data_IF_026419187083
#
_entry.id   IF_026419187083
#
_cell.length_a   1.000
_cell.length_b   1.000
_cell.length_c   1.000
_cell.angle_alpha   90.00
_cell.angle_beta   90.00
_cell.angle_gamma   90.00
#
_symmetry.space_group_name_H-M   'P 1'
#
loop_
_entity.id
_entity.type
_entity.pdbx_description
1 polymer ?
#
# COMPACT_ATOMS: atom_id res chain seq x y z
N UNK A 1 -48.87 -7.49 0.19
CA UNK A 1 -46.95 -7.81 0.27
C UNK A 1 -46.53 -7.93 -1.10
N UNK A 2 -47.67 -8.78 -2.18
CA UNK A 2 -47.12 -9.22 -3.13
C UNK A 2 -46.23 -8.13 -3.90
N UNK A 3 -47.61 -7.07 -4.24
CA UNK A 3 -47.17 -6.01 -5.22
C UNK A 3 -45.36 -5.75 -4.66
N UNK A 4 -44.91 -5.39 -3.59
CA UNK A 4 -43.89 -4.78 -2.99
C UNK A 4 -42.72 -5.65 -3.54
N UNK A 5 -42.75 -7.16 -3.04
CA UNK A 5 -42.03 -8.09 -3.42
C UNK A 5 -41.73 -8.38 -4.83
N UNK A 6 -42.72 -8.08 -6.02
CA UNK A 6 -42.75 -7.98 -7.17
C UNK A 6 -42.11 -6.81 -7.92
N UNK A 7 -42.32 -5.46 -7.24
CA UNK A 7 -41.97 -4.41 -7.51
C UNK A 7 -40.00 -4.60 -7.14
N UNK A 8 -39.91 -4.77 -5.98
CA UNK A 8 -38.80 -5.45 -6.06
C UNK A 8 -37.92 -5.97 -6.64
N UNK A 9 -38.32 -7.57 -6.76
CA UNK A 9 -37.73 -8.38 -7.56
C UNK A 9 -37.88 -7.87 -8.89
N UNK A 10 -38.78 -6.77 -9.67
CA UNK A 10 -38.09 -6.49 -10.61
C UNK A 10 -36.78 -5.51 -10.97
N UNK A 11 -36.83 -4.39 -9.93
CA UNK A 11 -36.01 -4.02 -9.61
C UNK A 11 -34.87 -4.39 -9.54
N UNK A 12 -33.61 -5.68 -8.60
CA UNK A 12 -32.80 -6.51 -8.57
C UNK A 12 -33.23 -6.92 -10.14
N UNK A 13 -33.93 -7.50 -10.76
CA UNK A 13 -33.67 -7.95 -11.90
C UNK A 13 -33.26 -6.95 -12.97
N UNK A 14 -33.54 -5.72 -13.55
CA UNK A 14 -33.19 -4.00 -13.70
C UNK A 14 -31.91 -3.99 -13.28
N UNK A 15 -31.49 -3.57 -12.29
CA UNK A 15 -30.10 -4.05 -11.88
C UNK A 15 -28.88 -4.65 -11.89
N UNK A 16 -29.37 -5.95 -12.22
CA UNK A 16 -28.69 -7.56 -12.52
C UNK A 16 -28.16 -7.34 -13.84
N UNK A 17 -29.25 -6.97 -14.85
CA UNK A 17 -29.01 -6.60 -16.14
C UNK A 17 -27.90 -5.26 -16.40
N UNK A 18 -28.31 -4.05 -15.88
CA UNK A 18 -27.54 -3.16 -16.23
C UNK A 18 -25.90 -3.63 -15.64
N UNK A 19 -25.53 -3.89 -14.24
CA UNK A 19 -24.72 -4.16 -13.86
C UNK A 19 -23.48 -5.44 -14.94
N UNK A 20 -24.44 -6.26 -15.63
CA UNK A 20 -23.99 -7.47 -16.52
C UNK A 20 -23.42 -6.57 -17.69
N UNK A 21 -24.31 -5.65 -18.17
CA UNK A 21 -23.94 -4.80 -19.09
C UNK A 21 -22.97 -3.75 -19.06
N UNK A 22 -23.00 -3.31 -17.80
CA UNK A 22 -21.11 -2.65 -17.41
C UNK A 22 -20.03 -3.68 -17.46
N UNK A 23 -20.06 -4.93 -17.14
CA UNK A 23 -19.01 -5.71 -17.09
C UNK A 23 -18.66 -6.39 -18.12
N UNK A 24 -19.76 -6.60 -19.30
CA UNK A 24 -19.43 -6.86 -20.79
C UNK A 24 -18.54 -5.77 -21.21
N UNK A 25 -19.11 -4.76 -20.95
CA UNK A 25 -18.65 -3.11 -21.90
C UNK A 25 -17.03 -3.30 -20.87
N UNK A 26 -16.65 -3.58 -19.74
CA UNK A 26 -15.48 -3.92 -19.17
C UNK A 26 -14.66 -4.61 -20.13
N UNK A 27 -14.80 -5.73 -20.32
CA UNK A 27 -14.19 -6.94 -21.20
C UNK A 27 -13.80 -6.49 -22.01
N UNK A 28 -14.72 -5.64 -23.22
CA UNK A 28 -14.45 -5.00 -24.40
C UNK A 28 -13.23 -4.34 -24.22
N UNK A 29 -13.23 -3.40 -23.16
CA UNK A 29 -12.18 -2.04 -23.23
C UNK A 29 -10.54 -3.05 -23.17
N UNK A 30 -10.39 -4.49 -22.73
CA UNK A 30 -9.31 -4.93 -21.95
C UNK A 30 -8.92 -5.31 -23.90
N UNK A 31 -10.02 -6.24 -24.65
CA UNK A 31 -9.55 -6.81 -26.10
C UNK A 31 -9.66 -5.52 -26.95
N UNK A 32 -10.03 -4.43 -27.19
CA UNK A 32 -9.50 -3.44 -27.32
C UNK A 32 -7.92 -2.85 -27.51
N UNK A 33 -7.69 -2.73 -25.58
CA UNK A 33 -6.50 -2.22 -25.06
C UNK A 33 -5.08 -3.04 -26.20
N UNK A 34 -5.55 -4.55 -26.10
CA UNK A 34 -4.86 -5.61 -26.74
C UNK A 34 -4.80 -5.42 -27.93
N UNK A 35 -5.51 -4.75 -28.59
CA UNK A 35 -5.48 -5.03 -30.37
C UNK A 35 -4.80 -3.54 -30.51
N UNK A 36 -4.94 -2.29 -29.74
CA UNK A 36 -4.15 -1.02 -30.09
C UNK A 36 -2.70 -1.52 -29.58
N UNK A 37 -2.28 -1.85 -28.76
CA UNK A 37 -0.44 -2.27 -28.16
C UNK A 37 -0.38 -2.93 -29.70
N UNK A 38 -0.95 -4.39 -29.63
CA UNK A 38 -0.28 -4.99 -31.20
C UNK A 38 0.09 -4.24 -32.19
N UNK A 39 -0.94 -2.91 -32.17
CA UNK A 39 -0.99 -1.96 -33.48
C UNK A 39 0.71 -1.06 -32.87
N UNK A 40 0.82 -0.94 -31.85
CA UNK A 40 1.69 0.27 -31.60
C UNK A 40 3.01 -0.63 -31.58
N UNK A 41 3.47 -1.96 -31.55
CA UNK A 41 4.31 -2.95 -31.76
C UNK A 41 4.43 -3.20 -32.96
N UNK A 42 3.93 -3.38 -33.76
CA UNK A 42 3.81 -3.28 -35.48
C UNK A 42 4.13 -1.96 -35.82
N UNK A 43 3.44 -1.26 -35.58
CA UNK A 43 4.53 0.30 -35.36
C UNK A 43 5.51 0.60 -35.95
N UNK A 44 6.14 -0.30 -34.04
CA UNK A 44 7.79 -0.48 -34.10
C UNK A 44 8.54 -0.71 -34.83
N UNK A 45 7.92 -2.20 -35.52
CA UNK A 45 8.78 -3.06 -35.92
C UNK A 45 8.71 -2.59 -37.41
N UNK A 46 7.85 -1.95 -38.12
CA UNK A 46 8.13 -0.73 -39.32
C UNK A 46 9.12 0.06 -39.23
N UNK A 47 9.22 0.83 -38.42
CA UNK A 47 9.99 1.60 -37.90
C UNK A 47 11.63 1.18 -38.05
N UNK A 48 11.48 0.16 -37.36
CA UNK A 48 13.24 -0.32 -36.94
C UNK A 48 13.26 -0.93 -38.83
N UNK A 49 12.47 -1.35 -39.14
CA UNK A 49 13.10 -2.01 -40.91
C UNK A 49 12.94 -0.88 -41.49
N UNK A 50 12.29 0.38 -41.72
CA UNK A 50 12.26 1.49 -42.29
C UNK A 50 13.81 2.43 -42.01
N UNK A 51 14.12 2.61 -40.55
CA UNK A 51 15.53 3.00 -40.88
C UNK A 51 17.08 2.14 -40.34
N UNK A 52 16.62 0.87 -40.37
CA UNK A 52 17.64 -0.15 -40.59
C UNK A 52 18.85 0.61 -41.14
N UNK A 53 18.43 1.00 -42.93
CA UNK A 53 19.36 0.99 -43.59
C UNK A 53 20.43 1.77 -42.89
N UNK A 54 20.06 3.02 -41.84
CA UNK A 54 21.08 4.26 -41.79
C UNK A 54 21.31 4.48 -39.87
N UNK A 55 20.75 2.90 -39.10
CA UNK A 55 20.84 2.86 -38.04
C UNK A 55 22.44 3.60 -37.35
N UNK A 56 22.87 2.86 -38.44
CA UNK A 56 24.60 3.52 -38.04
C UNK A 56 25.31 4.54 -38.13
N UNK A 57 24.38 5.87 -38.58
CA UNK A 57 24.83 7.08 -38.81
C UNK A 57 24.46 7.76 -37.61
N UNK A 58 24.90 8.86 -37.19
CA UNK A 58 24.24 9.84 -36.14
C UNK A 58 22.29 10.38 -36.34
N UNK A 59 22.79 10.76 -37.54
CA UNK A 59 21.16 10.77 -38.07
C UNK A 59 20.10 9.50 -37.69
N UNK A 60 20.58 8.41 -38.04
CA UNK A 60 19.76 7.45 -37.76
C UNK A 60 19.19 6.95 -36.75
N UNK A 61 20.62 6.81 -35.74
CA UNK A 61 20.55 6.78 -34.03
C UNK A 61 19.47 8.11 -33.44
N UNK A 62 19.30 9.25 -34.07
CA UNK A 62 18.48 9.93 -33.77
C UNK A 62 17.19 9.56 -34.18
N UNK A 63 17.05 9.41 -35.53
CA UNK A 63 15.66 8.91 -35.81
C UNK A 63 14.83 7.51 -34.77
N UNK A 64 15.96 6.76 -34.69
CA UNK A 64 15.19 5.26 -33.61
C UNK A 64 15.13 5.97 -32.70
N UNK A 65 15.66 6.81 -31.93
CA UNK A 65 15.30 7.46 -30.44
C UNK A 65 14.05 8.38 -30.65
N UNK A 66 14.17 9.41 -31.98
CA UNK A 66 12.62 9.81 -31.94
C UNK A 66 11.28 8.73 -32.31
N UNK A 67 11.42 7.55 -32.99
CA UNK A 67 10.45 7.11 -32.98
C UNK A 67 10.25 5.78 -31.75
N UNK A 68 11.08 5.79 -31.62
CA UNK A 68 10.64 5.23 -30.05
C UNK A 68 10.54 6.14 -28.93
N UNK A 69 10.50 7.61 -28.62
CA UNK A 69 9.57 8.28 -28.13
C UNK A 69 8.46 8.39 -28.13
N UNK A 70 7.76 8.44 -29.55
CA UNK A 70 6.57 8.11 -29.96
C UNK A 70 5.89 6.82 -29.94
N UNK A 71 6.47 5.91 -29.78
CA UNK A 71 5.80 4.90 -29.54
C UNK A 71 5.46 4.31 -28.11
N UNK A 72 6.56 5.26 -27.47
CA UNK A 72 5.98 4.74 -25.69
C UNK A 72 4.89 6.06 -25.69
N UNK A 73 4.81 7.78 -26.46
CA UNK A 73 3.33 7.86 -26.26
C UNK A 73 2.40 7.59 -26.51
N UNK A 74 2.05 6.76 -27.54
CA UNK A 74 1.33 6.21 -28.46
C UNK A 74 0.73 5.11 -27.19
N UNK A 75 1.71 3.80 -26.59
CA UNK A 75 1.59 3.10 -25.69
C UNK A 75 0.98 3.49 -24.54
N UNK A 76 1.62 4.86 -24.37
CA UNK A 76 0.97 5.75 -22.71
C UNK A 76 0.13 6.23 -22.66
N UNK A 77 -0.71 6.47 -24.34
CA UNK A 77 -2.33 7.37 -24.66
C UNK A 77 -3.14 5.98 -24.54
N UNK A 78 -2.70 4.88 -25.18
CA UNK A 78 -3.57 3.62 -25.04
C UNK A 78 -4.10 3.19 -23.42
N UNK A 79 -3.08 3.25 -22.94
CA UNK A 79 -3.33 3.10 -21.30
C UNK A 79 -4.03 3.86 -20.47
N UNK A 80 -3.59 5.35 -21.09
CA UNK A 80 -4.75 6.22 -20.38
C UNK A 80 -5.99 6.37 -20.53
N UNK A 81 -6.45 6.33 -21.87
CA UNK A 81 -7.61 6.01 -22.34
C UNK A 81 -8.52 4.88 -21.68
N UNK A 82 -7.38 3.71 -21.57
CA UNK A 82 -8.18 2.65 -20.94
C UNK A 82 -8.71 2.78 -19.30
N UNK A 83 -7.52 3.46 -18.83
CA UNK A 83 -7.71 3.60 -17.38
C UNK A 83 -8.77 4.73 -17.19
N UNK A 84 -9.68 5.69 -18.25
CA UNK A 84 -10.54 6.51 -18.42
C UNK A 84 -11.89 5.38 -18.24
N UNK A 85 -11.68 4.57 -19.06
CA UNK A 85 -12.82 3.97 -19.90
C UNK A 85 -13.57 3.06 -18.59
N UNK A 86 -12.35 2.54 -17.83
CA UNK A 86 -12.81 2.07 -16.97
C UNK A 86 -12.93 2.52 -15.82
N UNK A 87 -12.81 3.22 -15.18
CA UNK A 87 -13.10 4.76 -14.28
C UNK A 87 -14.80 4.96 -14.50
N UNK A 88 -14.43 5.24 -15.45
CA UNK A 88 -16.23 5.35 -16.28
C UNK A 88 -16.73 4.00 -15.81
N UNK A 89 -16.81 3.00 -16.61
CA UNK A 89 -17.41 1.61 -16.41
C UNK A 89 -17.14 1.75 -14.60
N UNK A 90 -16.63 1.91 -13.31
CA UNK A 90 -16.74 2.12 -12.32
C UNK A 90 -17.54 2.73 -11.53
N UNK A 91 -18.08 4.30 -12.05
CA UNK A 91 -18.73 5.25 -11.79
C UNK A 91 -20.03 4.63 -11.88
N UNK A 92 -20.29 3.66 -12.89
CA UNK A 92 -21.53 3.63 -13.84
C UNK A 92 -22.17 1.91 -12.72
N UNK A 93 -21.27 1.48 -12.57
CA UNK A 93 -21.57 0.26 -11.62
C UNK A 93 -21.92 0.53 -10.37
N UNK A 94 -21.19 1.82 -9.68
CA UNK A 94 -21.23 2.49 -9.08
C UNK A 94 -22.44 2.95 -8.12
N UNK A 95 -23.26 3.77 -9.47
CA UNK A 95 -24.39 4.79 -9.75
C UNK A 95 -25.66 3.17 -9.92
N UNK A 96 -25.29 2.10 -10.27
CA UNK A 96 -26.18 0.97 -10.28
C UNK A 96 -26.15 0.58 -8.34
N UNK A 97 -25.33 0.34 -7.78
CA UNK A 97 -25.37 0.26 -6.59
C UNK A 97 -25.58 0.73 -5.62
N UNK A 98 -26.17 2.18 -5.93
CA UNK A 98 -26.71 3.15 -5.31
C UNK A 98 -28.04 2.91 -5.25
N UNK A 99 -28.71 1.96 -6.18
CA UNK A 99 -29.88 2.22 -6.59
C UNK A 99 -30.54 0.28 -5.62
N UNK A 100 -29.56 -0.28 -5.36
CA UNK A 100 -29.90 -1.04 -4.01
C UNK A 100 -30.63 -0.64 -3.16
N UNK A 101 -32.10 -1.41 -2.79
CA UNK A 101 -32.96 -1.14 -1.41
C UNK A 101 -31.76 -1.13 -0.50
N UNK A 102 -30.71 -0.56 0.00
CA UNK A 102 -29.89 -0.84 1.07
C UNK A 102 -30.48 -0.79 2.50
N UNK A 103 -31.61 -0.87 2.86
CA UNK A 103 -32.46 -1.22 3.84
C UNK A 103 -32.57 -3.09 4.10
N UNK A 104 -32.13 -3.93 4.74
CA UNK A 104 -32.53 -4.98 5.08
C UNK A 104 -33.75 -4.78 5.61
N UNK A 105 -34.97 -5.82 4.68
CA UNK A 105 -36.17 -6.33 5.64
C UNK A 105 -36.02 -6.48 6.83
N UNK A 106 -36.46 -6.44 7.59
CA UNK A 106 -36.86 -6.19 9.12
C UNK A 106 -36.96 -7.96 9.11
N UNK A 107 -36.06 -8.45 9.65
CA UNK A 107 -36.07 -10.15 10.02
C UNK A 107 -35.29 -10.83 9.22
N UNK A 108 -35.00 -10.13 8.04
CA UNK A 108 -33.61 -11.60 7.37
C UNK A 108 -32.60 -11.70 8.11
N UNK A 109 -32.16 -13.49 8.51
CA UNK A 109 -31.17 -13.76 9.48
C UNK A 109 -29.63 -13.27 8.44
N UNK A 110 -29.00 -12.78 8.98
CA UNK A 110 -27.63 -12.32 8.66
C UNK A 110 -26.85 -13.85 8.35
N UNK A 111 -26.07 -14.05 7.38
CA UNK A 111 -25.34 -15.34 7.24
C UNK A 111 -24.80 -16.03 8.30
N UNK A 112 -24.47 -17.37 8.50
CA UNK A 112 -24.47 -17.85 9.89
C UNK A 112 -22.34 -17.24 10.06
N UNK A 113 -22.17 -17.22 8.73
CA UNK A 113 -20.45 -17.12 8.24
C UNK A 113 -20.23 -15.55 8.44
N UNK A 114 -21.47 -14.30 8.34
CA UNK A 114 -20.84 -12.97 9.00
C UNK A 114 -20.89 -12.92 10.31
N UNK A 115 -21.93 -13.60 10.88
CA UNK A 115 -22.53 -13.84 12.14
C UNK A 115 -21.26 -14.18 13.04
N UNK A 116 -20.47 -15.28 12.94
CA UNK A 116 -19.20 -15.68 13.05
C UNK A 116 -18.11 -14.65 12.90
N UNK A 117 -18.05 -14.10 11.97
CA UNK A 117 -16.98 -13.23 11.49
C UNK A 117 -17.33 -12.23 12.60
N UNK A 118 -18.09 -11.80 13.11
CA UNK A 118 -18.42 -10.63 13.58
C UNK A 118 -18.36 -10.84 15.38
N UNK A 119 -18.65 -11.83 15.15
CA UNK A 119 -18.46 -12.25 16.64
C UNK A 119 -16.21 -12.76 17.39
N UNK A 120 -16.17 -13.09 16.21
CA UNK A 120 -14.65 -12.80 16.27
C UNK A 120 -14.06 -11.76 15.88
N UNK A 121 -14.45 -11.06 15.36
CA UNK A 121 -14.06 -9.58 15.55
C UNK A 121 -14.53 -8.58 16.66
N UNK A 122 -15.37 -8.98 17.33
CA UNK A 122 -15.95 -8.31 18.75
C UNK A 122 -14.91 -9.11 19.85
N UNK A 123 -14.46 -10.17 19.98
CA UNK A 123 -13.53 -10.59 20.93
C UNK A 123 -12.65 -10.63 20.87
N UNK A 124 -11.73 -10.41 19.99
CA UNK A 124 -10.72 -9.87 19.32
C UNK A 124 -10.65 -8.64 20.01
N UNK A 125 -11.18 -6.92 19.48
CA UNK A 125 -11.33 -5.81 20.31
C UNK A 125 -11.65 -6.01 21.79
N UNK A 126 -12.01 -6.71 22.17
CA UNK A 126 -12.22 -7.11 23.24
C UNK A 126 -11.30 -7.33 24.19
N UNK A 127 -10.43 -8.03 23.93
CA UNK A 127 -9.20 -8.60 24.62
C UNK A 127 -8.12 -6.87 24.34
N UNK A 128 -8.31 -6.35 23.61
CA UNK A 128 -7.58 -5.65 23.32
C UNK A 128 -7.82 -3.95 24.42
N UNK A 129 -9.29 -3.98 24.66
CA UNK A 129 -9.67 -2.33 24.93
C UNK A 129 -10.61 -3.09 25.99
N UNK A 130 -10.88 -4.01 26.75
CA UNK A 130 -12.13 -4.22 27.33
C UNK A 130 -13.09 -4.27 27.25
N UNK A 131 -13.60 -3.56 26.14
CA UNK A 131 -14.68 -3.07 25.89
C UNK A 131 -15.42 -3.52 24.23
N UNK A 132 -16.58 -3.62 24.23
CA UNK A 132 -17.26 -4.63 22.32
C UNK A 132 -17.13 -2.83 21.67
N UNK A 133 -16.53 -3.29 20.62
CA UNK A 133 -16.68 -1.57 19.52
C UNK A 133 -17.78 -1.33 19.43
N UNK A 134 -18.09 0.18 19.29
CA UNK A 134 -19.36 0.99 18.94
C UNK A 134 -19.57 1.92 18.31
N UNK A 135 -17.93 2.26 17.59
CA UNK A 135 -17.92 3.64 16.06
C UNK A 135 -17.72 2.29 15.51
N UNK A 136 -17.03 3.32 14.24
CA UNK A 136 -16.73 2.89 12.89
C UNK A 136 -15.46 2.02 12.84
N UNK A 137 -14.29 3.34 13.71
CA UNK A 137 -12.96 3.29 13.97
C UNK A 137 -12.90 2.09 15.02
N UNK A 138 -13.66 1.29 15.72
CA UNK A 138 -13.79 0.27 16.44
C UNK A 138 -13.94 -0.99 15.93
N UNK A 139 -14.78 -1.02 14.84
CA UNK A 139 -14.73 -1.84 13.95
C UNK A 139 -13.83 -2.07 13.03
N UNK A 140 -12.73 -0.89 12.13
CA UNK A 140 -11.92 -0.87 11.74
C UNK A 140 -11.04 -1.82 12.48
N UNK A 141 -10.72 -1.24 13.44
CA UNK A 141 -9.72 -1.69 14.77
C UNK A 141 -9.91 -3.26 14.93
N UNK A 142 -11.05 -3.79 14.66
CA UNK A 142 -11.67 -4.98 15.22
C UNK A 142 -11.41 -5.98 14.25
N UNK A 143 -11.94 -5.63 13.06
CA UNK A 143 -10.93 -6.40 11.79
C UNK A 143 -9.56 -6.32 11.45
N UNK A 144 -8.73 -5.62 11.91
CA UNK A 144 -7.58 -5.54 11.79
C UNK A 144 -6.98 -6.45 13.17
N UNK A 145 -7.26 -6.46 14.01
CA UNK A 145 -6.92 -7.50 15.54
C UNK A 145 -7.58 -8.67 15.40
N UNK A 146 -8.43 -8.97 14.33
CA UNK A 146 -9.20 -10.11 13.98
C UNK A 146 -8.28 -11.36 13.45
N UNK A 147 -7.64 -12.34 15.04
CA UNK A 147 -6.71 -13.97 14.86
C UNK A 147 -7.10 -14.63 13.43
N UNK A 148 -8.04 -14.54 12.89
CA UNK A 148 -9.11 -15.30 11.70
C UNK A 148 -9.07 -15.18 10.83
N UNK A 149 -9.29 -16.14 10.03
CA UNK A 149 -9.16 -16.21 8.27
C UNK A 149 -10.45 -16.91 7.68
N UNK A 150 -11.30 -15.75 6.92
CA UNK A 150 -11.80 -16.17 6.18
C UNK A 150 -12.00 -16.36 5.15
N UNK A 151 -11.15 -15.67 4.17
CA UNK A 151 -10.84 -16.56 2.82
C UNK A 151 -10.47 -17.36 2.33
N UNK A 152 -11.09 -18.51 1.72
CA UNK A 152 -11.03 -19.85 1.72
C UNK A 152 -9.52 -20.27 1.32
N UNK A 153 -8.53 -19.54 0.26
CA UNK A 153 -7.40 -19.15 0.01
C UNK A 153 -6.32 -19.74 1.10
N UNK A 154 -6.86 -19.30 2.36
CA UNK A 154 -5.90 -19.12 3.44
C UNK A 154 -5.98 -20.14 4.18
N UNK A 155 -6.84 -21.19 3.39
CA UNK A 155 -7.15 -22.18 4.42
C UNK A 155 -7.78 -22.75 6.29
N UNK A 156 -7.87 -21.28 6.46
CA UNK A 156 -8.04 -21.03 7.61
C UNK A 156 -6.88 -20.75 8.83
N UNK A 157 -5.79 -21.09 8.11
CA UNK A 157 -4.44 -20.83 8.71
C UNK A 157 -4.29 -18.91 9.53
N UNK A 158 -4.47 -18.90 10.85
CA UNK A 158 -4.38 -17.67 11.55
C UNK A 158 -3.42 -16.69 10.85
N UNK A 159 -3.87 -15.21 10.44
CA UNK A 159 -2.70 -14.40 10.28
C UNK A 159 -1.94 -14.00 11.86
N UNK A 160 -0.35 -13.41 11.35
CA UNK A 160 0.12 -12.90 12.42
C UNK A 160 0.13 -11.34 12.75
N UNK A 161 -0.53 -11.13 14.12
CA UNK A 161 -0.67 -9.67 14.25
C UNK A 161 -0.07 -9.02 15.06
N UNK A 162 0.48 -7.72 15.31
CA UNK A 162 1.72 -7.19 16.03
C UNK A 162 1.15 -5.74 15.99
N UNK A 163 1.23 -5.04 17.81
CA UNK A 163 0.42 -3.98 17.57
C UNK A 163 1.26 -3.25 18.16
N UNK A 164 1.01 -1.75 18.87
CA UNK A 164 1.55 -0.68 19.45
C UNK A 164 0.90 0.56 20.00
N UNK A 165 0.87 0.83 21.17
CA UNK A 165 0.04 2.21 21.64
C UNK A 165 0.43 3.20 21.42
N UNK A 166 -0.14 4.48 20.89
CA UNK A 166 0.30 5.31 20.50
C UNK A 166 -0.56 6.66 21.05
N UNK A 167 -0.09 7.63 21.49
CA UNK A 167 -1.18 8.53 21.76
C UNK A 167 -2.72 8.92 20.83
N UNK A 168 -3.47 8.71 21.38
CA UNK A 168 -4.63 9.11 20.91
C UNK A 168 -4.51 10.45 20.26
N UNK A 169 -5.59 10.78 18.84
CA UNK A 169 -5.07 12.27 18.22
C UNK A 169 -6.53 12.01 17.49
N UNK A 170 -8.27 12.38 18.75
CA UNK A 170 -9.16 12.47 18.06
C UNK A 170 -9.83 13.30 16.99
N UNK A 171 -10.49 12.80 16.24
CA UNK A 171 -11.36 13.38 14.96
C UNK A 171 -10.45 12.69 14.25
N UNK A 172 -9.69 12.35 14.42
CA UNK A 172 -8.48 11.75 12.99
C UNK A 172 -9.01 10.14 12.77
N UNK A 173 -9.94 9.60 13.27
CA UNK A 173 -9.92 8.08 12.65
C UNK A 173 -9.01 7.28 12.72
N UNK A 174 -9.28 6.63 11.70
CA UNK A 174 -8.26 5.40 11.35
C UNK A 174 -7.56 5.73 9.55
N UNK A 175 -6.31 5.61 9.84
CA UNK A 175 -5.70 5.31 8.19
C UNK A 175 -5.16 3.31 8.07
N UNK A 176 -5.69 3.54 6.92
CA UNK A 176 -6.10 1.98 6.49
C UNK A 176 -4.88 1.72 5.90
N UNK A 177 -3.61 0.76 5.80
CA UNK A 177 -2.42 0.66 4.67
C UNK A 177 -2.50 -0.67 4.51
N UNK A 178 -2.91 -0.79 3.06
CA UNK A 178 -2.90 -1.81 2.66
C UNK A 178 -1.82 -2.52 1.58
N UNK A 179 -0.93 -4.02 1.50
CA UNK A 179 -0.15 -4.45 0.65
C UNK A 179 -0.64 -5.54 0.10
N UNK A 180 -0.57 -5.56 -1.01
CA UNK A 180 -1.50 -6.31 -1.70
C UNK A 180 -0.78 -6.72 -3.10
N UNK A 181 -0.80 -8.27 -3.44
CA UNK A 181 -0.63 -8.71 -5.18
C UNK A 181 -1.36 -8.60 -6.04
N UNK A 182 -1.56 -7.63 -6.99
CA UNK A 182 -2.33 -7.35 -7.94
C UNK A 182 -2.72 -8.58 -8.46
N UNK A 183 -1.66 -9.36 -9.07
CA UNK A 183 -1.96 -10.56 -9.77
C UNK A 183 -2.18 -11.66 -9.15
N UNK A 184 -2.73 -13.40 -9.78
CA UNK A 184 -3.17 -14.16 -9.15
C UNK A 184 -2.40 -14.86 -8.40
N UNK A 185 -0.89 -15.03 -8.91
CA UNK A 185 0.26 -15.78 -8.05
C UNK A 185 1.55 -14.81 -8.45
N UNK A 186 2.23 -15.24 -7.75
CA UNK A 186 3.88 -14.93 -7.84
C UNK A 186 4.43 -15.93 -7.44
N UNK A 187 6.18 -15.72 -8.05
CA UNK A 187 6.88 -16.51 -8.27
C UNK A 187 7.58 -16.89 -7.06
N UNK A 188 7.89 -17.48 -6.29
CA UNK A 188 8.34 -17.59 -5.01
C UNK A 188 9.98 -18.99 -5.30
N UNK A 189 10.92 -18.17 -5.20
CA UNK A 189 12.05 -19.04 -5.69
C UNK A 189 12.52 -20.06 -4.43
N UNK A 190 12.44 -21.39 -4.95
CA UNK A 190 13.27 -22.24 -3.91
C UNK A 190 14.28 -22.84 -4.55
N UNK A 191 15.18 -23.90 -3.68
CA UNK A 191 16.47 -24.78 -4.16
C UNK A 191 15.08 -26.22 -4.50
N UNK A 192 15.63 -26.01 -5.77
CA UNK A 192 15.29 -27.32 -6.64
C UNK A 192 14.62 -27.40 -8.10
N UNK A 193 14.21 -28.12 -8.84
CA UNK A 193 13.53 -27.65 -10.03
C UNK A 193 11.97 -28.16 -9.96
N UNK A 194 10.94 -27.34 -11.05
CA UNK A 194 11.47 -26.03 -10.92
C UNK A 194 12.12 -25.10 -10.11
N UNK A 195 13.03 -24.34 -10.01
CA UNK A 195 13.71 -23.23 -9.41
C UNK A 195 12.66 -22.08 -8.65
N UNK A 196 11.65 -22.48 -9.05
CA UNK A 196 10.46 -21.16 -8.19
C UNK A 196 9.23 -22.46 -7.70
N UNK A 197 8.33 -22.09 -7.03
CA UNK A 197 6.89 -22.12 -6.87
C UNK A 197 5.99 -21.13 -6.92
N UNK A 198 4.54 -20.93 -7.22
CA UNK A 198 3.75 -20.09 -7.33
C UNK A 198 3.44 -19.99 -5.87
N UNK A 199 3.63 -18.67 -5.39
CA UNK A 199 2.56 -18.24 -4.20
C UNK A 199 1.18 -17.21 -4.76
N UNK A 200 0.20 -17.65 -4.08
CA UNK A 200 -1.14 -17.27 -4.70
C UNK A 200 -0.84 -15.10 -4.11
N UNK A 201 -1.50 -14.52 -4.89
CA UNK A 201 -1.47 -13.20 -4.61
C UNK A 201 -2.60 -12.90 -4.18
N UNK A 202 -3.02 -11.37 -4.42
CA UNK A 202 -4.59 -11.05 -3.77
C UNK A 202 -5.74 -10.94 -5.31
N UNK A 203 -4.93 -11.13 -6.46
CA UNK A 203 -6.19 -11.38 -7.71
C UNK A 203 -6.80 -9.82 -7.16
N UNK A 204 -6.65 -8.76 -7.08
CA UNK A 204 -7.04 -7.66 -6.72
C UNK A 204 -6.67 -6.39 -7.38
N UNK A 205 -7.53 -5.04 -7.97
CA UNK A 205 -7.39 -3.77 -8.10
C UNK A 205 -7.36 -2.62 -6.70
N UNK A 206 -7.56 -1.76 -6.37
CA UNK A 206 -7.59 -0.64 -5.22
C UNK A 206 -8.52 -0.63 -4.96
N UNK A 207 -9.32 -0.92 -3.65
CA UNK A 207 -10.21 -0.61 -3.14
C UNK A 207 -10.15 0.04 -1.76
N UNK A 208 -11.06 0.96 -1.35
CA UNK A 208 -11.63 1.37 0.04
C UNK A 208 -12.02 0.85 0.53
N UNK A 209 -13.26 -0.72 0.14
CA UNK A 209 -13.99 -0.75 0.87
C UNK A 209 -13.17 -2.73 1.43
N UNK A 210 -12.20 -2.81 0.84
CA UNK A 210 -11.36 -4.18 1.44
C UNK A 210 -11.12 -4.24 2.93
N UNK A 211 -10.89 -5.34 2.97
CA UNK A 211 -10.78 -6.14 4.25
C UNK A 211 -9.41 -6.21 4.72
N UNK A 212 -8.57 -6.15 5.89
CA UNK A 212 -7.28 -6.49 6.33
C UNK A 212 -6.87 -7.68 5.76
N UNK A 213 -8.02 -8.50 5.60
CA UNK A 213 -7.69 -9.97 4.80
C UNK A 213 -7.12 -10.14 2.95
N UNK A 214 -8.00 -9.03 2.99
CA UNK A 214 -8.06 -9.11 1.72
C UNK A 214 -6.19 -8.16 1.22
N UNK A 215 -5.43 -8.78 1.64
CA UNK A 215 -4.28 -8.28 1.30
C UNK A 215 -2.55 -8.91 1.65
N UNK A 216 -1.96 -8.56 1.20
CA UNK A 216 -0.31 -9.56 2.24
C UNK A 216 -0.58 -9.26 3.29
N UNK A 217 0.02 -7.82 3.40
CA UNK A 217 -0.20 -6.91 4.99
C UNK A 217 -0.62 -6.13 4.79
N UNK A 218 -1.47 -5.52 6.09
CA UNK A 218 -1.66 -4.30 6.43
C UNK A 218 -1.67 -4.02 7.54
N UNK A 219 -1.34 -2.23 7.68
CA UNK A 219 -1.10 -1.39 9.10
C UNK A 219 -2.02 -0.71 8.83
N UNK A 220 -2.87 -0.44 10.46
CA UNK A 220 -3.72 0.45 10.69
C UNK A 220 -3.36 1.29 11.68
N UNK A 221 -3.66 2.64 11.14
CA UNK A 221 -3.19 3.70 12.73
C UNK A 221 -4.65 4.17 12.96
N UNK A 222 -5.05 3.31 13.95
CA UNK A 222 -6.05 3.95 14.84
C UNK A 222 -5.90 5.16 15.72
N UNK A 223 -6.37 6.52 15.31
CA UNK A 223 -5.73 7.84 16.13
C UNK A 223 -7.08 7.98 17.29
N UNK A 224 -8.33 7.33 16.93
CA UNK A 224 -9.14 7.49 18.22
C UNK A 224 -8.77 6.47 19.35
N UNK A 225 -8.67 5.41 18.84
CA UNK A 225 -8.26 3.92 19.86
C UNK A 225 -6.97 4.52 20.48
N UNK A 226 -5.98 4.82 20.02
CA UNK A 226 -4.87 5.02 20.32
C UNK A 226 -3.63 3.69 19.79
N UNK A 227 -3.48 3.32 19.05
CA UNK A 227 -2.66 1.90 18.63
C UNK A 227 -2.51 2.09 16.74
N UNK A 228 -1.75 1.18 16.43
CA UNK A 228 -1.18 0.45 15.73
C UNK A 228 -1.32 -0.90 15.70
N UNK A 229 -1.84 -1.42 14.62
CA UNK A 229 -1.90 -2.87 14.44
C UNK A 229 -1.35 -3.19 13.14
N UNK A 230 -0.82 -3.84 13.02
CA UNK A 230 -0.29 -4.51 12.08
C UNK A 230 -0.27 -5.98 11.90
N UNK A 231 -0.78 -6.65 10.46
CA UNK A 231 -1.27 -8.09 10.12
C UNK A 231 -0.34 -8.41 9.10
N UNK A 232 0.10 -10.09 9.29
CA UNK A 232 0.49 -10.40 8.25
C UNK A 232 -0.39 -11.56 7.66
N UNK A 233 -0.96 -11.59 6.40
CA UNK A 233 -1.58 -12.90 6.28
C UNK A 233 -1.22 -14.25 5.68
N UNK A 234 -1.63 -15.11 5.93
CA UNK A 234 -0.48 -16.21 5.03
C UNK A 234 -0.53 -16.16 3.81
N UNK A 235 0.69 -16.71 3.43
CA UNK A 235 1.43 -16.89 1.95
C UNK A 235 0.61 -18.96 1.51
N UNK A 236 0.57 -18.81 0.53
CA UNK A 236 -0.02 -20.22 0.30
C UNK A 236 0.17 -20.53 -1.12
N UNK A 237 1.45 -21.46 -1.17
CA UNK A 237 1.58 -21.94 -2.17
C UNK A 237 0.79 -22.63 -3.22
N UNK A 238 0.70 -22.34 -4.12
CA UNK A 238 -0.41 -22.93 -5.30
C UNK A 238 -0.35 -24.43 -5.86
N UNK A 239 1.37 -24.65 -5.90
CA UNK A 239 1.56 -25.77 -6.42
C UNK A 239 1.72 -27.10 -5.43
N UNK A 240 2.05 -26.86 -4.46
CA UNK A 240 1.56 -27.52 -3.46
C UNK A 240 0.52 -27.81 -2.28
N UNK A 241 -0.29 -26.49 -2.15
CA UNK A 241 -1.16 -26.52 -1.63
C UNK A 241 -0.92 -26.06 -0.06
N UNK A 242 0.26 -25.88 0.39
CA UNK A 242 1.42 -25.60 1.22
C UNK A 242 1.02 -24.06 1.67
N UNK A 243 0.51 -24.02 3.27
CA UNK A 243 0.46 -22.75 3.99
C UNK A 243 1.29 -22.33 5.03
N UNK A 244 1.60 -20.79 5.22
CA UNK A 244 2.61 -20.38 5.97
C UNK A 244 2.33 -19.47 6.21
N UNK A 245 2.60 -18.74 7.51
CA UNK A 245 2.53 -17.09 7.88
C UNK A 245 3.95 -16.97 8.64
N UNK A 246 4.24 -15.65 7.76
CA UNK A 246 5.37 -14.83 8.64
C UNK A 246 5.00 -13.96 9.85
N UNK A 247 6.14 -13.30 10.40
CA UNK A 247 5.88 -12.44 11.40
C UNK A 247 5.93 -10.65 10.95
N UNK A 248 5.35 -9.97 10.45
CA UNK A 248 5.71 -8.85 10.14
C UNK A 248 6.53 -7.77 11.40
N UNK A 249 8.18 -7.69 10.91
CA UNK A 249 8.84 -6.69 11.74
C UNK A 249 8.32 -4.79 11.45
N UNK A 250 7.26 -4.69 12.56
CA UNK A 250 6.96 -3.43 12.33
C UNK A 250 7.79 -2.39 13.73
N UNK A 251 8.24 -1.42 13.36
CA UNK A 251 8.25 -0.59 14.55
C UNK A 251 8.07 0.85 14.28
N UNK A 252 7.66 1.74 15.36
CA UNK A 252 6.97 3.64 15.29
C UNK A 252 7.76 4.22 16.43
N UNK A 253 7.16 5.38 15.93
CA UNK A 253 7.54 6.46 16.90
C UNK A 253 6.60 7.34 16.54
N UNK A 254 6.25 8.38 17.66
CA UNK A 254 5.08 9.09 17.14
C UNK A 254 5.70 10.69 18.08
N UNK A 255 5.26 11.96 17.18
CA UNK A 255 5.74 13.08 17.23
C UNK A 255 4.28 13.51 18.32
N UNK A 256 4.87 14.65 18.95
CA UNK A 256 3.71 15.42 20.06
C UNK A 256 2.35 15.73 19.00
N UNK A 257 2.65 16.61 17.63
CA UNK A 257 1.98 17.17 17.44
C UNK A 257 0.98 15.47 16.37
N UNK A 258 1.20 14.25 16.91
CA UNK A 258 0.53 13.29 16.92
C UNK A 258 0.46 12.26 15.79
N UNK A 259 1.79 13.00 14.68
CA UNK A 259 2.37 12.24 13.80
C UNK A 259 2.90 11.10 13.91
N UNK A 260 2.97 10.01 13.30
CA UNK A 260 3.50 8.61 13.05
C UNK A 260 4.44 8.20 12.37
N UNK A 261 5.85 7.58 12.25
CA UNK A 261 6.78 7.47 11.82
C UNK A 261 6.42 5.13 11.78
N UNK A 262 6.60 4.73 10.61
CA UNK A 262 6.52 3.49 10.60
C UNK A 262 7.57 3.07 9.80
N UNK A 263 8.22 2.04 10.28
CA UNK A 263 9.28 1.33 9.63
C UNK A 263 8.56 -0.04 9.69
N UNK A 264 8.30 -0.65 8.44
CA UNK A 264 7.98 -2.29 8.29
C UNK A 264 9.05 -2.81 7.66
N UNK A 265 8.71 -4.71 7.70
CA UNK A 265 9.69 -4.78 6.80
C UNK A 265 8.68 -6.82 7.28
N UNK A 266 8.10 -7.35 5.82
CA UNK A 266 7.40 -7.92 6.26
C UNK A 266 7.66 -9.28 4.97
N UNK A 267 8.18 -10.41 5.29
CA UNK A 267 8.66 -11.23 3.83
C UNK A 267 7.94 -12.63 3.99
N UNK A 268 7.76 -13.04 2.37
CA UNK A 268 7.42 -14.35 2.47
C UNK A 268 8.05 -15.72 3.30
N UNK A 269 7.40 -16.21 4.12
CA UNK A 269 7.78 -17.57 4.98
C UNK A 269 8.84 -18.70 3.99
N UNK A 270 7.75 -18.60 2.93
CA UNK A 270 8.60 -19.86 1.65
C UNK A 270 9.97 -19.71 0.85
N UNK A 271 10.04 -18.37 1.62
CA UNK A 271 11.70 -17.57 0.81
C UNK A 271 12.99 -18.54 0.99
N UNK A 272 13.88 -18.40 0.15
CA UNK A 272 14.95 -19.35 0.57
C UNK A 272 15.42 -19.21 1.69
N UNK A 273 15.54 -20.19 2.83
CA UNK A 273 15.65 -20.14 3.82
C UNK A 273 14.88 -19.25 5.26
N UNK A 274 13.68 -19.46 4.69
CA UNK A 274 12.85 -18.72 5.28
C UNK A 274 12.66 -17.01 5.31
N UNK A 275 11.89 -16.66 6.31
CA UNK A 275 11.77 -14.68 6.33
C UNK A 275 12.75 -14.01 7.19
N UNK A 276 13.63 -15.00 7.94
CA UNK A 276 14.67 -14.05 8.67
C UNK A 276 15.93 -14.29 7.67
N UNK A 277 16.31 -14.76 6.64
CA UNK A 277 17.12 -14.40 5.44
C UNK A 277 16.73 -13.58 4.73
N UNK A 278 14.73 -13.41 4.22
CA UNK A 278 14.78 -12.41 3.54
C UNK A 278 14.61 -11.27 3.47
N UNK A 279 14.08 -11.26 4.93
CA UNK A 279 14.46 -9.71 5.45
C UNK A 279 15.56 -9.07 6.11
N UNK A 280 16.80 -9.89 5.91
CA UNK A 280 18.17 -9.45 6.61
C UNK A 280 18.60 -8.85 4.37
N UNK A 281 18.22 -9.60 3.66
CA UNK A 281 18.92 -9.03 1.91
C UNK A 281 18.02 -8.78 1.61
N UNK A 282 17.50 -7.01 1.71
CA UNK A 282 15.92 -6.48 1.51
C UNK A 282 15.23 -7.39 0.14
N UNK A 283 15.07 -8.73 0.51
CA UNK A 283 14.14 -9.21 -0.60
C UNK A 283 13.16 -9.61 0.61
N UNK A 284 12.16 -8.60 0.78
CA UNK A 284 10.98 -8.57 1.75
C UNK A 284 10.26 -7.08 1.03
N UNK A 285 8.72 -7.02 1.57
CA UNK A 285 8.08 -6.02 1.59
C UNK A 285 8.42 -5.44 2.70
N UNK A 286 9.10 -4.09 2.27
CA UNK A 286 9.95 -3.43 3.55
C UNK A 286 9.93 -1.66 2.98
N UNK A 287 9.88 -0.93 4.01
CA UNK A 287 9.83 0.59 3.84
C UNK A 287 9.38 1.40 4.81
N UNK A 288 9.67 3.10 4.73
CA UNK A 288 9.15 3.62 5.82
C UNK A 288 7.80 4.35 5.45
N UNK A 289 7.19 4.69 6.33
CA UNK A 289 5.39 5.27 6.07
C UNK A 289 5.57 6.47 7.24
N UNK A 290 5.09 7.84 7.04
CA UNK A 290 4.70 8.58 8.20
C UNK A 290 3.45 9.24 7.27
N UNK A 291 2.56 9.22 8.57
CA UNK A 291 0.99 9.68 8.53
C UNK A 291 1.39 11.10 9.63
N UNK A 292 0.62 12.01 9.11
CA UNK A 292 0.63 13.21 9.58
C UNK A 292 -0.90 13.82 9.56
N UNK A 293 -0.82 13.79 10.82
CA UNK A 293 -2.77 13.95 11.28
C UNK A 293 -2.54 15.81 10.83
N UNK A 294 -4.44 16.22 10.19
CA UNK A 294 -4.50 17.79 10.24
C UNK A 294 -6.06 18.11 10.16
N UNK A 295 -6.21 19.19 10.15
CA UNK A 295 -7.67 19.73 9.95
C UNK A 295 -8.66 19.11 9.02
N UNK A 296 -7.70 19.12 7.53
CA UNK A 296 -8.41 18.71 6.26
C UNK A 296 -7.77 17.27 6.40
N UNK A 297 -7.73 16.38 7.15
CA UNK A 297 -7.19 14.91 7.13
C UNK A 297 -5.83 14.61 7.04
N UNK A 298 -5.68 13.30 7.49
CA UNK A 298 -3.90 12.89 7.29
C UNK A 298 -3.57 12.71 6.01
N UNK A 299 -1.85 12.94 6.31
CA UNK A 299 -1.26 13.40 5.08
C UNK A 299 -0.65 12.16 4.82
N UNK A 300 -0.03 11.50 4.25
CA UNK A 300 0.72 10.22 4.27
C UNK A 300 2.40 10.74 3.14
N UNK A 301 3.61 9.94 3.52
CA UNK A 301 4.52 9.87 2.55
C UNK A 301 5.40 9.08 2.76
N UNK A 302 6.07 8.48 2.05
CA UNK A 302 7.25 7.07 2.43
C UNK A 302 8.01 7.01 1.45
N UNK A 303 9.52 5.87 1.83
CA UNK A 303 9.86 4.99 1.16
C UNK A 303 9.93 3.52 0.98
N UNK A 304 8.66 3.21 -0.38
CA UNK A 304 8.44 2.21 0.05
C UNK A 304 9.21 0.80 -1.18
N UNK A 305 9.19 -0.39 -0.89
CA UNK A 305 9.49 -1.37 -2.06
C UNK A 305 8.82 -1.03 -3.17
N UNK A 306 9.38 -1.30 -4.68
CA UNK A 306 8.63 -1.11 -5.81
C UNK A 306 7.70 -2.05 -6.23
N UNK A 307 7.61 -3.21 -4.93
CA UNK A 307 6.35 -4.43 -5.45
C UNK A 307 6.35 -4.65 -4.02
N UNK A 308 5.04 -4.85 -3.38
CA UNK A 308 3.99 -5.25 -4.28
C UNK A 308 3.21 -3.69 -4.30
N UNK A 309 1.64 -3.87 -4.77
CA UNK A 309 0.55 -3.11 -4.96
C UNK A 309 0.57 -2.63 -3.23
N UNK A 310 0.56 -1.09 -3.38
CA UNK A 310 0.25 -0.22 -1.94
C UNK A 310 -0.96 0.59 -2.42
N UNK A 311 -2.16 0.22 -1.25
CA UNK A 311 -3.08 1.81 -1.02
C UNK A 311 -3.12 2.29 0.35
N UNK A 312 -3.97 3.65 0.26
CA UNK A 312 -3.52 4.15 2.07
C UNK A 312 -5.17 4.66 1.82
N UNK A 313 -6.14 4.54 2.87
CA UNK A 313 -6.98 5.09 2.91
C UNK A 313 -7.62 5.93 4.22
N UNK A 314 -8.41 7.11 4.40
CA UNK A 314 -8.79 7.55 5.84
C UNK A 314 -10.25 7.22 6.08
N UNK A 315 -10.47 7.01 6.98
CA UNK A 315 -11.88 6.20 7.72
C UNK A 315 -11.94 7.30 8.48
N UNK A 316 -12.68 8.85 8.41
CA UNK A 316 -12.36 9.80 9.30
C UNK A 316 -14.44 9.62 9.84
N UNK A 317 -14.81 10.47 11.14
CA UNK A 317 -16.03 10.84 10.77
C UNK A 317 -16.58 11.36 10.01
N UNK A 318 -17.83 10.95 9.74
CA UNK A 318 -18.12 12.06 7.84
C UNK A 318 -17.67 11.66 6.83
N UNK A 319 -16.05 11.17 6.92
CA UNK A 319 -15.32 11.15 5.41
C UNK A 319 -15.28 9.37 5.10
N UNK A 320 -15.51 8.45 4.77
CA UNK A 320 -14.89 7.14 4.60
C UNK A 320 -14.26 6.70 3.49
N UNK A 321 -13.09 5.83 3.23
CA UNK A 321 -12.42 5.59 2.38
C UNK A 321 -12.13 6.68 1.62
N UNK A 322 -10.88 7.67 2.13
CA UNK A 322 -10.96 8.86 1.65
C UNK A 322 -9.40 8.15 1.10
N UNK A 323 -9.00 8.26 -0.49
CA UNK A 323 -7.60 7.64 -0.83
C UNK A 323 -6.80 8.80 -0.70
N UNK A 324 -5.83 8.06 0.20
CA UNK A 324 -4.67 9.13 0.45
C UNK A 324 -3.65 8.94 -0.24
N UNK A 325 -3.15 7.46 -0.68
CA UNK A 325 -2.53 6.91 -1.60
C UNK A 325 -2.57 6.17 -2.48
N UNK A 326 -2.18 5.70 -3.39
CA UNK A 326 -2.35 4.63 -4.08
C UNK A 326 -0.90 4.26 -5.12
N UNK A 327 -0.21 3.07 -5.18
CA UNK A 327 0.62 2.55 -5.76
C UNK A 327 0.89 1.74 -6.32
N UNK A 328 0.78 1.24 -7.58
CA UNK A 328 0.92 0.27 -8.41
C UNK A 328 2.47 -0.23 -7.89
N UNK A 329 2.84 -1.41 -8.27
CA UNK A 329 4.06 -2.29 -8.65
C UNK A 329 4.75 -1.25 -9.91
N UNK A 330 5.71 -1.04 -10.06
CA UNK A 330 7.00 -0.22 -11.02
C UNK A 330 7.36 -0.71 -12.24
N UNK A 331 7.53 -2.15 -11.84
CA UNK A 331 8.07 -2.67 -13.21
C UNK A 331 7.03 -3.72 -13.83
N UNK A 332 6.70 -4.45 -13.50
CA UNK A 332 5.55 -5.75 -13.27
C UNK A 332 5.12 -5.62 -12.26
N UNK A 333 3.19 -6.43 -12.98
CA UNK A 333 2.59 -6.59 -11.74
C UNK A 333 2.16 -8.43 -11.92
N UNK A 334 2.68 -8.27 -12.77
CA UNK A 334 2.94 -10.25 -13.11
C UNK A 334 3.52 -10.97 -12.04
N UNK A 335 3.63 -12.70 -12.45
CA UNK A 335 4.03 -13.29 -11.22
C UNK A 335 5.54 -13.27 -11.00
N UNK A 336 6.28 -12.47 -12.12
CA UNK A 336 7.74 -12.14 -11.97
C UNK A 336 8.25 -10.85 -11.05
N UNK A 337 6.90 -10.02 -10.53
CA UNK A 337 6.93 -8.86 -9.67
C UNK A 337 7.73 -8.92 -8.27
N UNK A 338 8.03 -9.92 -7.38
CA UNK A 338 8.73 -9.84 -6.52
C UNK A 338 10.13 -9.82 -6.76
N UNK A 339 10.66 -10.87 -8.05
CA UNK A 339 11.86 -10.77 -7.98
C UNK A 339 12.36 -9.48 -8.60
N UNK A 340 12.24 -8.82 -9.58
CA UNK A 340 12.19 -7.48 -9.99
C UNK A 340 12.01 -6.14 -9.22
N UNK A 341 10.85 -6.29 -8.14
CA UNK A 341 10.12 -5.34 -7.48
C UNK A 341 11.07 -4.84 -5.90
N UNK A 342 11.12 -6.24 -5.55
CA UNK A 342 11.42 -6.39 -4.10
C UNK A 342 13.18 -5.36 -3.50
N UNK A 343 13.76 -5.63 -4.32
CA UNK A 343 15.77 -5.34 -4.36
C UNK A 343 15.30 -3.88 -4.34
N UNK A 344 14.40 -2.63 -4.57
CA UNK A 344 13.97 -1.85 -5.54
C UNK A 344 13.10 -1.13 -4.37
N UNK A 345 13.42 0.05 -4.05
CA UNK A 345 12.14 1.24 -3.70
C UNK A 345 11.85 2.59 -4.35
N UNK A 346 10.90 3.36 -3.96
CA UNK A 346 10.41 4.09 -4.29
C UNK A 346 9.75 5.19 -3.02
N UNK A 347 10.24 6.95 -3.52
CA UNK A 347 9.56 8.06 -2.54
C UNK A 347 7.93 7.73 -3.25
N UNK A 348 6.88 8.15 -2.31
CA UNK A 348 5.65 8.18 -2.58
C UNK A 348 4.84 8.88 -1.60
N UNK A 349 3.52 9.53 -2.03
CA UNK A 349 3.38 10.68 -1.10
C UNK A 349 4.17 11.95 -0.80
N UNK A 350 3.91 12.75 -0.44
CA UNK A 350 4.48 14.27 0.76
C UNK A 350 5.60 13.42 1.62
N UNK A 351 6.99 13.04 0.82
CA UNK A 351 8.22 12.75 1.95
C UNK A 351 8.53 13.79 3.12
N UNK A 352 8.96 14.74 2.85
CA UNK A 352 8.69 15.80 3.75
C UNK A 352 7.79 15.52 5.18
N UNK A 353 7.14 14.85 5.21
CA UNK A 353 6.67 14.00 6.50
C UNK A 353 7.60 13.49 6.98
N UNK A 354 8.43 12.57 6.41
CA UNK A 354 9.20 11.52 6.77
C UNK A 354 10.13 12.05 7.28
N UNK A 355 10.78 13.00 6.31
CA UNK A 355 12.01 14.08 7.00
C UNK A 355 11.39 14.77 7.69
N UNK A 356 10.58 15.22 8.28
CA UNK A 356 10.61 15.83 9.45
C UNK A 356 10.30 14.90 10.52
N UNK A 357 10.81 14.07 10.92
CA UNK A 357 10.78 12.91 12.37
C UNK A 357 12.40 13.05 11.68
N UNK A 358 13.73 13.64 11.19
CA UNK A 358 15.04 14.16 11.17
C UNK A 358 15.27 14.74 12.26
N UNK A 359 16.27 14.72 13.31
CA UNK A 359 16.97 16.01 13.95
C UNK A 359 17.93 16.40 12.59
N UNK A 360 18.03 18.09 13.20
CA UNK A 360 18.65 18.81 12.22
C UNK A 360 19.24 19.57 12.89
N UNK A 361 20.57 19.65 12.95
CA UNK A 361 21.51 20.63 13.96
C UNK A 361 23.05 20.76 13.04
N UNK A 362 23.58 22.16 13.28
CA UNK A 362 24.58 22.65 13.46
C UNK A 362 25.69 21.52 13.20
N UNK A 363 26.46 21.41 12.08
CA UNK A 363 28.00 20.59 12.18
C UNK A 363 28.97 21.49 13.17
N UNK A 364 29.61 21.12 13.77
CA UNK A 364 30.61 21.51 14.55
C UNK A 364 32.05 21.35 13.88
N UNK A 365 31.94 22.60 13.39
CA UNK A 365 33.61 22.57 12.39
C UNK A 365 34.67 22.13 13.09
N UNK A 366 35.22 20.94 12.68
CA UNK A 366 36.70 20.56 13.87
C UNK A 366 37.46 21.84 13.38
N UNK A 367 38.60 22.49 14.41
CA UNK A 367 39.43 23.56 14.32
C UNK A 367 40.16 23.48 13.18
N UNK A 368 40.08 24.89 12.21
CA UNK A 368 40.76 24.78 11.49
C UNK A 368 41.95 24.64 11.51
N UNK A 369 42.81 23.94 10.36
CA UNK A 369 44.43 23.82 10.93
C UNK A 369 44.84 25.06 10.19
N UNK A 370 46.10 25.44 10.80
CA UNK A 370 47.12 26.92 10.71
C UNK A 370 47.19 26.99 9.25
N UNK A 371 46.00 28.30 9.01
CA UNK A 371 46.60 28.12 7.42
C UNK A 371 47.65 28.92 6.99
N UNK A 372 48.39 28.61 5.75
CA UNK A 372 49.72 29.76 5.40
C UNK A 372 48.84 30.77 4.55
N UNK A 373 49.78 32.18 5.28
CA UNK A 373 49.45 33.51 5.05
C UNK A 373 49.10 33.73 3.32
N UNK A 374 48.15 33.34 2.85
CA UNK A 374 46.96 33.67 1.49
C UNK A 374 45.90 33.66 1.13
N UNK A 375 45.43 34.87 1.25
CA UNK A 375 43.79 34.85 0.58
C UNK A 375 42.57 34.64 1.34
N UNK A 376 41.55 35.70 0.62
CA UNK A 376 40.40 35.43 1.98
C UNK A 376 40.08 33.97 1.50
N UNK A 377 39.75 33.01 2.28
CA UNK A 377 38.71 31.89 2.33
C UNK A 377 37.34 32.11 2.56
N UNK A 378 36.64 31.68 1.24
CA UNK A 378 35.04 32.02 1.11
C UNK A 378 34.51 31.26 2.64
N UNK A 379 33.93 31.73 3.64
CA UNK A 379 33.81 31.43 4.66
C UNK A 379 31.97 31.25 4.49
N UNK A 380 31.49 30.13 4.48
CA UNK A 380 30.48 30.02 4.10
C UNK A 380 28.91 30.77 5.18
N UNK A 381 27.93 31.10 5.07
CA UNK A 381 27.18 32.04 5.27
C UNK A 381 26.85 31.69 6.24
N UNK A 382 26.50 30.00 6.46
CA UNK A 382 25.75 29.20 7.61
C UNK A 382 26.81 27.59 7.47
N UNK A 383 26.81 27.61 8.98
CA UNK A 383 27.19 26.02 9.15
C UNK A 383 26.98 25.15 7.83
N UNK A 384 27.25 24.20 7.77
CA UNK A 384 26.42 22.81 6.94
C UNK A 384 25.99 21.99 7.84
N UNK A 385 24.90 21.57 7.81
CA UNK A 385 24.12 20.78 8.95
C UNK A 385 23.97 19.46 8.94
N UNK A 386 23.76 18.86 9.98
CA UNK A 386 24.06 17.57 10.02
C UNK A 386 22.15 17.00 10.21
N UNK A 387 22.09 15.78 9.54
CA UNK A 387 20.73 15.29 9.71
C UNK A 387 20.91 13.69 9.69
N UNK A 388 20.24 13.78 10.93
CA UNK A 388 19.58 12.23 11.32
C UNK A 388 18.66 11.77 11.58
N UNK A 389 18.53 10.53 10.28
CA UNK A 389 17.15 10.24 10.99
C UNK A 389 16.63 9.35 12.33
N UNK A 390 15.61 9.57 12.56
CA UNK A 390 15.23 8.94 13.72
C UNK A 390 15.69 7.19 14.39
N UNK A 391 16.49 7.79 15.52
CA UNK A 391 17.02 6.68 16.01
C UNK A 391 15.91 5.75 16.86
N UNK A 392 15.73 4.54 17.06
CA UNK A 392 14.85 4.17 18.46
C UNK A 392 13.35 4.01 18.22
N UNK A 393 13.00 3.64 17.03
CA UNK A 393 11.77 3.27 17.08
C UNK A 393 11.35 2.34 17.84
N UNK A 394 10.38 2.26 18.31
CA UNK A 394 9.31 1.12 19.38
C UNK A 394 9.37 -0.01 18.54
N UNK A 395 9.82 -1.22 18.70
CA UNK A 395 9.57 -2.31 18.23
C UNK A 395 7.42 -2.53 18.34
N UNK A 396 6.91 -2.57 17.31
CA UNK A 396 5.59 -3.60 17.92
C UNK A 396 5.68 -5.30 18.30
N UNK A 397 4.56 -5.33 19.44
CA UNK A 397 4.59 -6.57 20.19
C UNK A 397 3.56 -7.39 20.18
N UNK A 398 3.34 -8.31 20.86
CA UNK A 398 2.16 -8.99 20.91
C UNK A 398 0.62 -8.44 20.85
N UNK A 399 -0.38 -8.64 20.30
CA UNK A 399 -1.80 -8.07 20.86
C UNK A 399 -1.64 -8.12 22.20
N UNK A 400 -1.51 -9.50 23.30
CA UNK A 400 -1.26 -9.69 24.42
C UNK A 400 -0.76 -8.78 25.28
N UNK A 401 0.23 -8.02 24.94
CA UNK A 401 1.00 -6.65 25.53
C UNK A 401 1.41 -5.80 24.50
N UNK A 402 0.80 -4.94 24.16
CA UNK A 402 1.36 -3.47 22.99
C UNK A 402 2.31 -2.91 23.96
N UNK A 403 3.08 -2.75 23.55
CA UNK A 403 3.95 -1.77 24.07
C UNK A 403 3.63 -0.40 23.67
N UNK A 404 4.16 0.79 24.49
CA UNK A 404 3.77 2.17 24.14
C UNK A 404 5.13 2.25 23.05
N UNK A 405 4.60 2.93 21.83
CA UNK A 405 4.99 4.09 21.01
C UNK A 405 6.06 4.88 21.62
N UNK A 406 7.39 5.23 21.53
CA UNK A 406 7.70 6.32 21.85
C UNK A 406 7.45 7.52 21.27
N UNK A 407 7.03 8.67 21.95
CA UNK A 407 7.42 9.74 21.97
C UNK A 407 8.57 10.51 21.39
N UNK A 408 9.19 11.41 20.45
CA UNK A 408 9.96 11.78 19.87
C UNK A 408 9.26 12.90 18.96
N UNK A 409 10.22 14.06 19.18
CA UNK A 409 10.44 15.31 18.68
C UNK A 409 11.41 15.46 17.90
N UNK A 410 11.67 15.80 16.79
CA UNK A 410 13.15 16.06 16.40
C UNK A 410 13.71 17.01 17.04
N UNK A 411 15.21 17.12 17.62
CA UNK A 411 15.44 18.09 17.95
C UNK A 411 16.11 19.12 16.40
N UNK A 412 15.47 20.46 16.14
CA UNK A 412 15.84 21.48 15.45
C UNK A 412 16.50 22.45 15.77
N UNK A 413 17.71 22.34 15.38
CA UNK A 413 18.53 23.38 16.11
C UNK A 413 18.75 24.86 14.87
N UNK A 414 17.95 25.50 14.87
CA UNK A 414 19.18 26.84 13.60
C UNK A 414 20.21 27.04 13.38
N UNK A 415 20.78 26.92 12.46
CA UNK A 415 22.34 28.04 12.33
C UNK A 415 22.47 29.09 13.14
N UNK A 416 22.91 29.03 14.55
CA UNK A 416 23.36 30.46 15.06
C UNK A 416 24.13 30.98 14.52
N UNK A 417 23.82 32.59 13.49
CA UNK A 417 24.41 33.14 13.58
C UNK A 417 25.47 34.07 14.51
N UNK A 418 26.22 33.83 13.93
CA UNK A 418 27.42 34.81 14.91
C UNK A 418 27.68 36.01 13.87
N UNK A 419 27.73 37.22 14.81
CA UNK A 419 27.64 38.67 14.33
C UNK A 419 29.29 38.90 13.73
N UNK A 420 29.10 39.20 12.95
CA UNK A 420 30.30 39.79 11.94
C UNK A 420 31.19 40.66 12.80
#
# INVERSE_FOLDING_TARGET
>A
MSTHLDADRNRVHAIRVSATGIIDDAATITADVRTRMAGVQAGWESDKKALWPIVNTPKGRAAVLTAGHRRLQEASGVIRDAMGRFNGAADRLQAVGLDLPLAPAPGVPQSPADDQRRRNQIEAFKKVFGREPVSVSDWDTAAALDPHSYDPKNLGAPPNIVVGRIKPVPGQGVVRTNMFIPGRDVWDPKLGWPPYDNNLGDNRGFSPTVDPEGSRVSVLVDYENGIIVARQNPSVNADTGQVRVGTPSISATQQSNGSVLINYNAADPFSPGGEGPAKAIPISVNGTLAIAPSPSGPHVGGNITTFPAMEIYSDRPGAMGVPLLQSWPSFTDDASGPLVGLPFHKTVGDYSIVTGFNDVFPQIAPPAPPHPPHGPVPVPAMPPMTVLPPSNLTPLGPVSAPPQVVLRDPLNIPPVFLPR
#
